data_IF_452880758214
#
_entry.id   IF_452880758214
#
_cell.length_a   1.000
_cell.length_b   1.000
_cell.length_c   1.000
_cell.angle_alpha   90.00
_cell.angle_beta   90.00
_cell.angle_gamma   90.00
#
_symmetry.space_group_name_H-M   'P 1'
#
loop_
_entity.id
_entity.type
_entity.pdbx_description
1 polymer ?
#
# COMPACT_ATOMS: atom_id res chain seq x y z
N UNK A 1 -14.70 -9.65 7.58
CA UNK A 1 -13.19 -9.07 7.33
C UNK A 1 -12.71 -10.53 6.95
N UNK A 2 -12.05 -11.05 5.84
CA UNK A 2 -10.99 -12.00 5.41
C UNK A 2 -9.71 -12.21 5.98
N UNK A 3 -8.94 -12.67 6.41
CA UNK A 3 -7.68 -12.85 6.68
C UNK A 3 -6.57 -13.74 5.68
N UNK A 4 -5.49 -12.97 5.09
CA UNK A 4 -5.30 -14.05 4.01
C UNK A 4 -3.23 -13.69 4.43
N UNK A 5 -2.77 -14.74 3.87
CA UNK A 5 -1.03 -14.77 4.50
C UNK A 5 -0.48 -13.70 3.30
N UNK A 6 0.10 -13.51 4.18
CA UNK A 6 1.41 -12.59 3.72
C UNK A 6 2.37 -12.86 2.77
N UNK A 7 2.36 -12.91 1.60
CA UNK A 7 3.05 -14.51 0.66
C UNK A 7 3.11 -15.40 1.15
N UNK A 8 3.94 -16.21 1.66
CA UNK A 8 4.40 -17.93 1.72
C UNK A 8 4.56 -17.23 3.91
N UNK A 9 4.83 -16.05 4.24
CA UNK A 9 4.98 -15.92 6.04
C UNK A 9 3.93 -16.44 6.49
N UNK A 10 4.10 -16.78 7.99
CA UNK A 10 2.95 -16.74 9.06
C UNK A 10 2.11 -15.77 8.80
N UNK A 11 2.52 -14.65 8.78
CA UNK A 11 1.63 -13.30 9.34
C UNK A 11 0.43 -13.48 8.15
N UNK A 12 -0.91 -13.33 9.16
CA UNK A 12 -1.88 -13.39 8.54
C UNK A 12 -2.61 -11.71 8.29
N UNK A 13 -3.09 -11.08 7.11
CA UNK A 13 -2.98 -9.54 7.38
C UNK A 13 -4.90 -9.98 7.20
N UNK A 14 -5.42 -8.56 7.35
CA UNK A 14 -6.86 -8.28 6.72
C UNK A 14 -6.61 -7.63 5.18
N UNK A 15 -7.57 -8.14 4.33
CA UNK A 15 -7.72 -8.15 3.13
C UNK A 15 -7.65 -6.34 2.77
N UNK A 16 -8.31 -6.16 3.31
CA UNK A 16 -8.30 -4.57 3.35
C UNK A 16 -7.03 -3.74 4.64
N UNK A 17 -6.39 -2.88 4.19
CA UNK A 17 -5.63 -2.39 5.36
C UNK A 17 -5.82 -0.78 5.72
N UNK A 18 -5.46 0.09 6.48
CA UNK A 18 -5.32 1.31 6.37
C UNK A 18 -3.81 2.08 6.10
N UNK A 19 -3.78 3.07 5.72
CA UNK A 19 -2.56 3.95 5.37
C UNK A 19 -2.69 5.08 5.73
N UNK A 20 -1.75 5.63 5.83
CA UNK A 20 -2.06 7.29 6.59
C UNK A 20 -1.34 8.12 5.64
N UNK A 21 -0.97 7.97 4.48
CA UNK A 21 0.13 8.49 3.13
C UNK A 21 -1.31 9.90 3.29
N UNK A 22 -0.94 11.27 3.27
CA UNK A 22 -1.82 12.40 3.24
C UNK A 22 -3.10 12.85 4.02
N UNK A 23 -3.15 11.96 5.02
CA UNK A 23 -4.76 12.16 5.40
C UNK A 23 -3.60 12.60 6.95
N UNK A 24 -2.88 11.55 7.58
CA UNK A 24 -2.79 12.02 8.82
C UNK A 24 -1.97 13.34 9.14
N UNK A 25 -1.95 13.52 10.16
CA UNK A 25 -1.66 15.29 10.58
C UNK A 25 -1.59 16.40 9.13
N UNK A 26 -1.84 16.14 7.99
CA UNK A 26 -2.42 16.85 6.99
C UNK A 26 -3.63 17.01 7.11
N UNK A 27 -4.86 16.37 6.96
CA UNK A 27 -6.24 16.29 6.80
C UNK A 27 -7.09 15.90 8.26
N UNK A 28 -6.35 15.26 9.04
CA UNK A 28 -7.08 14.22 9.97
C UNK A 28 -6.14 14.97 11.32
N UNK A 29 -7.37 15.28 12.47
CA UNK A 29 -6.44 15.73 13.61
C UNK A 29 -6.53 13.93 14.42
N UNK A 30 -6.21 14.11 15.27
CA UNK A 30 -5.80 13.17 16.54
C UNK A 30 -6.88 12.61 17.47
N UNK A 31 -8.23 13.48 17.24
CA UNK A 31 -9.33 12.55 17.21
C UNK A 31 -10.12 12.14 16.33
N UNK A 32 -9.63 12.70 15.00
CA UNK A 32 -10.58 11.59 13.43
C UNK A 32 -9.34 10.57 13.24
N UNK A 33 -7.96 10.73 13.77
CA UNK A 33 -6.94 9.69 13.20
C UNK A 33 -7.72 8.15 14.18
N UNK A 34 -8.02 8.56 15.62
CA UNK A 34 -8.67 7.92 16.14
C UNK A 34 -9.99 7.02 16.08
N UNK A 35 -10.59 7.61 15.69
CA UNK A 35 -11.97 7.38 15.30
C UNK A 35 -11.61 6.49 13.56
N UNK A 36 -11.12 7.04 12.59
CA UNK A 36 -10.29 6.31 11.99
C UNK A 36 -10.28 4.66 12.07
N UNK A 37 -8.85 4.92 12.75
CA UNK A 37 -8.30 3.37 13.29
C UNK A 37 -9.04 2.66 14.56
N UNK A 38 -9.90 3.54 14.90
CA UNK A 38 -10.95 2.38 15.93
C UNK A 38 -12.04 1.77 15.02
N UNK A 39 -12.77 2.38 13.78
CA UNK A 39 -13.84 1.78 12.88
C UNK A 39 -12.89 0.88 12.27
N UNK A 40 -11.79 1.00 11.84
CA UNK A 40 -10.84 -0.01 11.06
C UNK A 40 -11.04 -1.25 11.78
N UNK A 41 -10.32 -1.13 12.71
CA UNK A 41 -10.45 -2.78 13.68
C UNK A 41 -11.11 -3.17 14.43
N UNK A 42 -12.49 -2.45 14.60
CA UNK A 42 -13.95 -2.90 14.82
C UNK A 42 -14.57 -3.60 13.67
N UNK A 43 -14.02 -3.43 12.19
CA UNK A 43 -14.69 -3.91 11.45
C UNK A 43 -13.79 -5.19 10.83
N UNK A 44 -12.31 -5.18 11.68
CA UNK A 44 -11.56 -6.05 11.28
C UNK A 44 -10.06 -6.49 10.73
N UNK A 45 -9.96 -4.65 10.63
CA UNK A 45 -8.77 -4.35 10.18
C UNK A 45 -7.92 -4.59 11.05
N UNK A 46 -6.48 -5.08 10.55
CA UNK A 46 -5.37 -5.84 11.56
C UNK A 46 -4.14 -5.44 11.39
N UNK A 47 -4.03 -4.06 10.00
CA UNK A 47 -2.99 -3.90 9.40
C UNK A 47 -2.52 -2.61 9.03
N UNK A 48 -1.85 -1.71 9.97
CA UNK A 48 -1.56 0.10 9.83
C UNK A 48 -0.26 0.25 8.96
N UNK A 49 -0.73 0.81 8.21
CA UNK A 49 0.72 1.43 7.63
C UNK A 49 1.14 2.71 7.30
N UNK A 50 2.78 3.14 7.26
CA UNK A 50 2.73 4.16 7.86
C UNK A 50 4.39 4.47 6.89
N UNK A 51 4.95 6.03 7.04
CA UNK A 51 6.39 5.74 6.92
C UNK A 51 7.49 7.21 7.33
N UNK A 52 8.47 7.17 7.65
CA UNK A 52 9.36 8.68 8.12
C UNK A 52 8.86 9.82 7.30
N UNK A 53 8.48 9.72 6.23
CA UNK A 53 8.87 10.64 5.07
C UNK A 53 7.58 11.25 4.97
N UNK A 54 5.88 10.92 5.60
CA UNK A 54 4.71 11.80 5.68
C UNK A 54 4.65 11.81 6.96
N UNK A 55 4.36 13.08 6.27
CA UNK A 55 4.54 14.71 6.88
C UNK A 55 5.81 14.80 8.24
N UNK A 56 6.63 14.29 7.63
CA UNK A 56 8.12 14.47 7.90
C UNK A 56 8.27 13.48 9.86
N UNK A 57 7.45 12.60 9.25
CA UNK A 57 7.30 11.78 10.78
C UNK A 57 6.31 12.18 11.56
N UNK A 58 5.57 13.22 11.30
CA UNK A 58 4.21 13.36 12.43
C UNK A 58 2.90 12.34 11.79
N UNK A 59 3.13 12.03 10.78
CA UNK A 59 2.48 10.52 10.68
C UNK A 59 2.11 9.85 10.97
N UNK A 60 3.33 9.24 12.09
CA UNK A 60 3.78 8.34 12.61
C UNK A 60 3.95 8.56 14.39
N UNK A 61 4.04 9.34 14.38
CA UNK A 61 3.45 9.94 16.01
C UNK A 61 2.02 10.09 16.09
N UNK A 62 0.92 10.47 15.45
CA UNK A 62 -0.33 10.59 15.16
C UNK A 62 -0.73 9.65 15.43
N UNK A 63 -0.36 8.30 14.95
CA UNK A 63 -0.88 6.87 14.94
C UNK A 63 -0.58 6.23 15.98
N UNK A 64 0.95 6.43 16.65
CA UNK A 64 1.86 5.96 17.60
C UNK A 64 0.66 6.62 19.01
N UNK A 65 0.32 8.22 19.45
CA UNK A 65 -0.83 7.98 19.87
C UNK A 65 -2.04 7.93 19.84
N UNK A 66 -2.58 7.31 18.41
CA UNK A 66 -4.23 6.84 19.25
C UNK A 66 -3.57 5.17 19.05
N UNK A 67 -2.56 4.33 19.04
CA UNK A 67 -2.73 3.77 19.38
C UNK A 67 -2.65 2.98 20.22
N UNK A 68 -1.24 4.11 21.12
CA UNK A 68 -1.64 4.65 22.85
C UNK A 68 -2.61 4.64 23.30
N UNK A 69 -3.35 5.40 22.99
CA UNK A 69 -4.49 6.30 23.44
C UNK A 69 -6.29 4.47 23.42
N UNK A 70 -5.99 3.80 21.89
CA UNK A 70 -6.92 2.57 21.69
C UNK A 70 -6.62 1.59 22.75
N UNK A 71 -4.95 1.06 22.88
CA UNK A 71 -4.98 0.15 23.98
C UNK A 71 -5.18 -0.93 23.23
N UNK A 72 -5.42 -1.09 22.29
CA UNK A 72 -5.38 -2.66 21.51
C UNK A 72 -4.31 -3.57 22.31
N UNK A 73 -4.15 -4.76 22.32
CA UNK A 73 -3.12 -5.77 22.41
C UNK A 73 -2.15 -5.86 21.45
N UNK A 74 -0.94 -5.57 21.91
CA UNK A 74 0.11 -5.48 20.66
C UNK A 74 0.24 -6.89 19.56
N UNK A 75 -0.37 -7.89 20.17
CA UNK A 75 -0.44 -9.24 19.04
C UNK A 75 -1.68 -9.14 18.09
N UNK A 76 -2.45 -7.85 18.50
CA UNK A 76 -4.00 -7.99 17.61
C UNK A 76 -3.72 -7.47 16.52
N UNK A 77 -2.29 -6.02 16.52
CA UNK A 77 -2.74 -5.68 15.52
C UNK A 77 -1.35 -5.67 14.38
N UNK A 78 -1.24 -5.75 13.58
CA UNK A 78 0.44 -5.39 12.38
C UNK A 78 0.41 -3.78 11.98
N UNK A 79 1.94 -3.39 12.35
CA UNK A 79 2.02 -2.13 11.84
C UNK A 79 3.51 -1.92 11.17
N UNK A 80 3.18 -0.95 10.39
CA UNK A 80 4.17 -0.56 9.29
C UNK A 80 5.01 0.33 9.50
N UNK A 81 6.09 0.50 9.09
CA UNK A 81 7.46 1.89 8.84
C UNK A 81 7.97 1.85 6.98
N UNK A 82 8.23 2.90 6.70
CA UNK A 82 9.07 2.43 5.67
C UNK A 82 10.34 3.57 5.57
N UNK A 83 11.03 3.58 5.35
CA UNK A 83 12.59 4.21 5.20
C UNK A 83 13.11 4.64 3.75
N UNK A 84 13.08 5.89 3.51
CA UNK A 84 14.33 6.66 2.49
C UNK A 84 14.54 8.06 2.42
N UNK A 85 13.90 8.60 3.46
CA UNK A 85 13.26 10.03 3.32
C UNK A 85 13.37 10.38 4.93
N UNK A 86 14.32 10.39 5.51
CA UNK A 86 13.91 10.83 7.21
C UNK A 86 14.86 12.63 7.54
N UNK A 87 14.80 12.83 6.37
CA UNK A 87 15.35 14.81 7.03
C UNK A 87 16.61 14.98 5.56
N UNK A 88 16.81 16.39 5.42
CA UNK A 88 17.47 17.11 4.86
C UNK A 88 18.94 17.06 4.62
N UNK A 89 19.40 16.36 5.71
CA UNK A 89 20.96 15.77 5.56
C UNK A 89 21.53 14.91 4.89
N UNK A 90 22.65 14.81 4.10
CA UNK A 90 22.94 13.15 3.56
C UNK A 90 23.01 11.87 4.01
N UNK A 91 23.41 11.97 5.57
CA UNK A 91 22.33 10.66 5.83
C UNK A 91 21.38 10.36 6.58
N UNK A 92 20.22 11.01 6.89
CA UNK A 92 18.89 10.71 6.88
C UNK A 92 18.18 10.83 5.67
N UNK A 93 18.96 10.07 4.61
CA UNK A 93 18.03 9.02 3.14
C UNK A 93 18.86 8.40 3.07
N UNK A 94 18.22 7.36 1.99
CA UNK A 94 18.46 6.61 1.25
C UNK A 94 18.51 5.38 1.84
N UNK A 95 19.21 4.10 1.61
CA UNK A 95 18.90 3.04 2.30
C UNK A 95 20.28 2.29 3.02
N UNK A 96 20.91 3.29 3.03
CA UNK A 96 22.55 2.84 3.83
C UNK A 96 22.36 2.58 4.79
N UNK A 97 22.96 1.46 5.86
CA UNK A 97 23.22 1.19 7.30
C UNK A 97 22.95 1.74 8.40
N UNK A 98 23.86 2.92 7.79
CA UNK A 98 23.22 3.76 9.16
C UNK A 98 21.71 4.46 9.11
N UNK A 99 21.38 4.91 8.09
CA UNK A 99 19.81 5.64 7.91
C UNK A 99 18.89 4.56 8.17
N UNK A 100 18.56 3.19 7.77
CA UNK A 100 17.84 2.25 7.78
C UNK A 100 17.75 2.05 9.19
N UNK A 101 19.28 1.84 9.88
CA UNK A 101 19.12 1.50 11.42
C UNK A 101 18.51 3.17 12.13
N UNK A 102 18.53 4.01 11.75
CA UNK A 102 18.21 5.48 12.09
C UNK A 102 16.42 5.36 12.63
N UNK A 103 16.65 5.31 11.18
CA UNK A 103 15.45 5.69 11.22
C UNK A 103 14.05 4.43 11.43
N UNK A 104 14.26 3.18 12.00
CA UNK A 104 13.95 2.20 12.37
C UNK A 104 13.68 2.52 14.35
N UNK A 105 15.12 2.95 14.46
CA UNK A 105 14.71 3.05 15.95
C UNK A 105 13.80 4.78 16.01
N UNK A 106 13.84 5.39 15.00
CA UNK A 106 12.91 7.10 14.98
C UNK A 106 11.78 6.47 15.33
N UNK A 107 10.85 5.70 13.79
CA UNK A 107 9.68 4.99 13.85
C UNK A 107 9.26 4.19 15.01
N UNK A 108 10.11 3.82 15.86
CA UNK A 108 9.23 2.88 17.04
C UNK A 108 9.22 3.55 18.20
N UNK A 109 9.96 4.87 18.23
CA UNK A 109 9.57 5.37 18.83
C UNK A 109 8.48 6.74 18.70
N UNK A 110 8.41 6.84 17.52
CA UNK A 110 7.16 8.18 17.34
C UNK A 110 5.61 7.05 17.18
N UNK A 111 5.68 5.90 16.71
CA UNK A 111 4.56 5.17 16.73
C UNK A 111 4.77 4.60 18.29
N UNK A 112 5.64 4.51 19.30
CA UNK A 112 5.42 4.11 20.45
C UNK A 112 5.18 2.42 20.66
N UNK A 113 6.10 1.80 20.09
CA UNK A 113 5.73 0.58 19.67
C UNK A 113 7.56 -0.37 19.41
N UNK A 114 7.38 -1.68 20.33
CA UNK A 114 8.98 -1.82 20.94
C UNK A 114 9.57 -2.75 19.32
N UNK A 115 7.99 -2.89 18.73
CA UNK A 115 9.10 -3.72 17.75
C UNK A 115 7.96 -2.95 15.76
N UNK A 116 8.35 -3.37 14.46
CA UNK A 116 7.65 -3.12 13.63
C UNK A 116 6.93 -4.77 13.04
N UNK A 117 6.42 -4.67 12.85
CA UNK A 117 5.65 -5.57 12.40
C UNK A 117 6.20 -6.16 11.19
N UNK A 118 6.31 -5.15 10.13
CA UNK A 118 6.90 -4.77 8.73
C UNK A 118 7.64 -3.90 8.75
N UNK A 119 9.09 -3.52 7.95
CA UNK A 119 9.68 -2.45 7.92
C UNK A 119 9.92 -2.34 6.40
N UNK A 120 9.68 -1.24 5.59
CA UNK A 120 9.73 -1.29 4.12
C UNK A 120 11.01 -0.40 3.52
N UNK A 121 11.76 -0.71 2.92
CA UNK A 121 12.30 0.06 1.76
C UNK A 121 11.82 0.86 0.96
N UNK A 122 11.24 2.41 0.93
CA UNK A 122 10.09 3.16 0.64
C UNK A 122 10.40 3.22 -0.55
N UNK A 123 11.98 3.21 -1.77
CA UNK A 123 12.30 3.29 -2.89
C UNK A 123 13.44 2.41 -2.91
N UNK A 124 13.61 1.97 -4.28
CA UNK A 124 15.25 1.69 -4.61
C UNK A 124 16.14 2.63 -4.30
N UNK A 125 17.02 2.46 -3.83
CA UNK A 125 18.50 3.20 -3.51
C UNK A 125 19.52 2.91 -4.54
N UNK A 126 20.02 3.79 -5.77
CA UNK A 126 20.57 3.42 -6.63
C UNK A 126 22.60 3.59 -6.41
N UNK A 127 22.25 4.65 -4.99
CA UNK A 127 23.48 4.81 -4.22
C UNK A 127 23.91 3.95 -3.06
N UNK A 128 23.38 2.82 -2.90
CA UNK A 128 23.47 2.29 -1.61
C UNK A 128 23.48 0.40 -2.15
N UNK A 129 24.67 -0.39 -2.08
CA UNK A 129 24.67 -1.32 -2.46
C UNK A 129 23.56 -2.63 -1.95
N UNK A 130 23.07 -3.40 -2.44
CA UNK A 130 21.87 -4.14 -2.54
C UNK A 130 22.22 -5.11 -0.91
N UNK A 131 23.22 -5.47 -1.27
CA UNK A 131 23.92 -5.76 -0.05
C UNK A 131 23.79 -5.50 0.94
N UNK A 132 24.51 -4.06 1.30
CA UNK A 132 24.13 -3.42 2.40
C UNK A 132 22.93 -3.33 3.44
N UNK A 133 22.10 -2.91 2.34
CA UNK A 133 20.20 -3.12 2.40
C UNK A 133 20.07 -4.39 3.47
N UNK A 134 19.75 -5.23 2.76
CA UNK A 134 20.05 -6.45 3.05
C UNK A 134 20.43 -6.90 4.55
N UNK A 135 21.84 -7.02 5.04
CA UNK A 135 22.18 -6.73 5.87
C UNK A 135 21.59 -5.71 6.89
N UNK A 136 21.47 -4.36 6.92
CA UNK A 136 21.14 -3.50 7.76
C UNK A 136 19.68 -4.17 8.43
N UNK A 137 18.59 -4.57 7.33
CA UNK A 137 17.34 -5.04 7.81
C UNK A 137 17.41 -6.33 8.20
N UNK A 138 18.35 -7.81 7.85
CA UNK A 138 18.75 -8.82 8.72
C UNK A 138 18.97 -8.34 9.76
N UNK A 139 19.89 -7.18 10.40
CA UNK A 139 20.16 -7.05 11.96
C UNK A 139 19.07 -6.31 12.65
N UNK A 140 18.15 -5.63 11.98
CA UNK A 140 17.56 -5.19 12.77
C UNK A 140 16.10 -5.84 13.58
N UNK A 141 15.94 -7.23 12.31
CA UNK A 141 15.20 -8.61 12.69
C UNK A 141 16.27 -9.27 14.03
N UNK A 142 17.21 -9.32 13.92
CA UNK A 142 17.76 -10.40 14.56
C UNK A 142 18.07 -9.74 16.16
N UNK A 143 17.81 -8.10 15.62
CA UNK A 143 17.66 -7.17 17.23
C UNK A 143 16.45 -7.55 17.99
N UNK A 144 15.61 -8.03 17.30
CA UNK A 144 14.19 -7.98 17.96
C UNK A 144 13.00 -6.34 17.57
N UNK A 145 13.55 -6.02 16.51
CA UNK A 145 13.04 -4.54 16.05
C UNK A 145 12.29 -3.90 14.93
N UNK A 146 12.42 -5.36 14.14
CA UNK A 146 11.25 -5.75 13.12
C UNK A 146 11.08 -7.19 12.99
N UNK A 147 9.76 -7.38 12.59
CA UNK A 147 9.59 -8.78 12.47
C UNK A 147 9.87 -9.34 10.71
N UNK A 148 9.77 -8.90 10.16
CA UNK A 148 9.18 -8.75 8.87
C UNK A 148 9.84 -8.13 7.77
N UNK A 149 10.67 -8.06 6.54
CA UNK A 149 11.21 -6.78 5.91
C UNK A 149 10.96 -7.00 4.39
N UNK A 150 10.55 -6.01 3.77
CA UNK A 150 10.04 -5.79 2.38
C UNK A 150 10.43 -4.65 1.65
N UNK A 151 9.88 -4.08 0.21
CA UNK A 151 10.40 -3.44 -0.46
C UNK A 151 9.17 -2.67 -1.10
N UNK A 152 9.04 -1.19 -1.62
CA UNK A 152 8.34 -0.90 -2.07
C UNK A 152 8.41 0.10 -3.36
N UNK A 153 7.99 -0.12 -4.77
CA UNK A 153 8.42 0.36 -5.71
C UNK A 153 9.56 -0.32 -6.20
N UNK A 154 9.90 -1.66 -5.90
CA UNK A 154 10.83 -2.08 -6.40
C UNK A 154 10.78 -2.58 -7.77
N UNK A 155 11.78 -3.19 -8.83
CA UNK A 155 11.44 -4.04 -9.96
C UNK A 155 11.87 -5.49 -9.44
N UNK A 156 11.65 -5.87 -10.36
CA UNK A 156 11.73 -7.76 -10.06
C UNK A 156 13.37 -7.96 -9.92
N UNK A 157 14.47 -7.46 -11.03
CA UNK A 157 15.72 -7.53 -10.60
C UNK A 157 16.09 -7.36 -9.41
N UNK A 158 15.48 -6.43 -8.69
CA UNK A 158 16.21 -5.42 -7.52
C UNK A 158 15.31 -6.48 -6.38
N UNK A 159 14.43 -7.38 -6.61
CA UNK A 159 13.65 -7.98 -5.67
C UNK A 159 14.69 -9.47 -5.74
N UNK A 160 14.51 -9.69 -6.92
CA UNK A 160 15.92 -10.93 -7.36
C UNK A 160 17.00 -11.26 -6.62
N UNK A 161 18.01 -9.73 -7.04
CA UNK A 161 18.80 -9.55 -6.43
C UNK A 161 19.27 -9.98 -4.71
N UNK A 162 18.22 -9.16 -4.23
CA UNK A 162 18.12 -9.02 -2.33
C UNK A 162 17.80 -10.48 -2.35
N UNK A 163 16.74 -10.83 -2.49
CA UNK A 163 16.25 -12.18 -2.00
C UNK A 163 17.43 -13.35 -2.55
N UNK A 164 18.27 -13.55 -4.10
CA UNK A 164 19.30 -13.98 -4.19
C UNK A 164 20.69 -14.07 -3.13
N UNK A 165 21.09 -12.89 -2.87
CA UNK A 165 21.73 -12.49 -1.36
C UNK A 165 21.40 -12.97 -0.60
N UNK A 166 20.89 -12.57 0.00
CA UNK A 166 20.24 -13.02 1.60
C UNK A 166 20.19 -14.47 1.52
N UNK A 167 19.35 -15.38 0.49
CA UNK A 167 20.12 -16.67 0.27
C UNK A 167 21.36 -17.33 0.37
N UNK A 168 22.05 -16.67 -0.68
CA UNK A 168 22.83 -17.37 -0.45
C UNK A 168 24.35 -16.79 1.05
N UNK A 169 23.71 -15.93 1.72
CA UNK A 169 24.29 -15.41 2.89
C UNK A 169 23.65 -16.01 4.25
N UNK A 170 22.65 -16.68 3.93
CA UNK A 170 22.09 -16.99 5.00
C UNK A 170 21.63 -16.00 6.03
N UNK A 171 21.10 -14.97 4.93
CA UNK A 171 20.07 -14.12 5.98
C UNK A 171 18.63 -13.91 5.60
N UNK A 172 17.98 -13.19 6.05
CA UNK A 172 16.78 -12.82 5.92
C UNK A 172 16.30 -11.66 4.65
N UNK A 173 15.95 -12.49 3.90
CA UNK A 173 15.33 -11.93 2.28
C UNK A 173 14.01 -11.21 2.41
N UNK A 174 13.90 -10.03 1.24
CA UNK A 174 12.61 -9.44 1.69
C UNK A 174 11.11 -10.72 1.70
N UNK A 175 10.09 -10.12 2.27
CA UNK A 175 9.44 -11.23 2.34
C UNK A 175 8.07 -10.90 1.39
N UNK A 176 8.02 -9.28 1.25
CA UNK A 176 6.88 -8.62 0.94
C UNK A 176 7.08 -7.21 -0.02
N UNK A 177 6.53 -6.73 -1.17
CA UNK A 177 6.70 -5.89 -2.02
C UNK A 177 5.32 -4.80 -1.45
N UNK A 178 5.44 -4.08 -1.77
CA UNK A 178 4.50 -2.45 -1.66
C UNK A 178 4.44 -1.62 -2.91
N UNK A 179 3.87 -2.85 -3.93
CA UNK A 179 4.17 -2.20 -5.68
C UNK A 179 2.51 -0.80 -5.54
N UNK A 180 2.16 -0.20 -6.60
CA UNK A 180 1.06 0.66 -6.92
C UNK A 180 0.10 -0.85 -7.68
N UNK A 181 -1.27 -0.93 -7.72
CA UNK A 181 -1.76 -1.66 -8.23
C UNK A 181 -3.34 -0.67 -7.91
N UNK A 182 -3.80 -0.84 -9.37
CA UNK A 182 -5.41 -0.13 -9.63
C UNK A 182 -5.56 -0.71 -11.12
N UNK A 183 -6.74 -0.62 -11.37
CA UNK A 183 -7.47 -0.76 -12.57
C UNK A 183 -6.74 0.01 -13.80
N UNK A 184 -5.73 1.33 -13.76
CA UNK A 184 -4.43 1.42 -14.79
C UNK A 184 -2.89 1.44 -14.12
N UNK A 185 -3.03 1.01 -13.29
CA UNK A 185 -1.36 0.58 -12.98
C UNK A 185 -1.36 -1.24 -12.74
N UNK A 186 -1.06 -2.25 -13.92
CA UNK A 186 -1.21 -3.53 -13.29
C UNK A 186 -0.10 -4.16 -13.39
N UNK A 187 1.00 -4.02 -14.65
CA UNK A 187 2.36 -4.59 -15.22
C UNK A 187 3.23 -5.20 -14.05
N UNK A 188 3.85 -4.42 -12.84
CA UNK A 188 4.29 -5.19 -11.95
C UNK A 188 3.72 -6.55 -11.57
N UNK A 189 2.45 -6.40 -10.83
CA UNK A 189 1.84 -6.80 -10.20
C UNK A 189 1.38 -8.86 -10.70
N UNK A 190 0.83 -8.01 -11.85
CA UNK A 190 0.40 -9.06 -13.01
C UNK A 190 1.47 -9.81 -14.17
N UNK A 191 2.11 -9.36 -14.15
CA UNK A 191 3.46 -9.70 -15.12
C UNK A 191 4.68 -9.45 -14.33
N UNK A 192 5.26 -8.62 -14.21
CA UNK A 192 6.87 -8.55 -13.94
C UNK A 192 7.25 -9.48 -12.54
N UNK A 193 5.86 -9.61 -11.68
CA UNK A 193 6.16 -10.56 -10.28
C UNK A 193 5.61 -12.05 -10.07
N UNK A 194 4.99 -12.06 -11.71
CA UNK A 194 4.44 -13.54 -11.81
C UNK A 194 5.77 -14.77 -11.38
N UNK A 195 6.79 -14.55 -11.41
CA UNK A 195 8.40 -15.54 -11.17
C UNK A 195 8.69 -15.66 -9.75
N UNK A 196 8.04 -14.18 -9.07
CA UNK A 196 8.68 -14.37 -7.65
C UNK A 196 7.67 -14.72 -6.78
N UNK A 197 6.64 -14.91 -6.94
CA UNK A 197 5.20 -15.36 -6.39
C UNK A 197 5.69 -16.73 -6.00
N UNK A 198 6.25 -17.59 -7.05
CA UNK A 198 6.67 -19.22 -6.82
C UNK A 198 7.80 -19.37 -6.41
N UNK A 199 8.87 -18.26 -7.06
CA UNK A 199 10.32 -18.34 -6.34
C UNK A 199 10.34 -18.00 -5.06
N UNK A 200 10.05 -16.95 -4.80
CA UNK A 200 10.56 -16.43 -3.42
C UNK A 200 9.31 -16.34 -2.49
N UNK A 201 8.37 -17.05 -2.94
CA UNK A 201 6.86 -16.32 -1.96
C UNK A 201 6.17 -14.81 -1.50
N UNK A 202 6.62 -14.38 -2.58
CA UNK A 202 6.51 -12.64 -2.47
C UNK A 202 4.82 -12.56 -1.85
N UNK A 203 4.41 -12.02 -0.96
CA UNK A 203 3.25 -11.25 -0.33
C UNK A 203 3.17 -9.48 -0.75
N UNK A 204 2.01 -9.06 -1.56
CA UNK A 204 2.43 -7.79 -1.83
C UNK A 204 0.99 -7.27 -0.87
N UNK A 205 1.40 -5.69 -0.32
CA UNK A 205 0.78 -5.18 0.47
C UNK A 205 0.42 -3.60 -0.90
N UNK A 206 -0.56 -3.69 -1.44
CA UNK A 206 -0.48 -2.62 -2.89
C UNK A 206 -0.93 -1.71 -2.32
N UNK A 207 -0.69 -0.18 -2.90
CA UNK A 207 -1.30 0.59 -2.68
C UNK A 207 -1.88 1.73 -3.50
N UNK A 208 -2.79 2.95 -3.31
CA UNK A 208 -3.56 3.31 -4.03
C UNK A 208 -4.44 2.92 -5.03
N UNK A 209 -5.38 1.75 -4.18
CA UNK A 209 -6.16 1.21 -5.57
C UNK A 209 -7.10 1.80 -5.96
N UNK A 210 -7.29 3.08 -5.42
CA UNK A 210 -8.71 4.28 -6.36
C UNK A 210 -7.77 5.29 -6.98
N UNK A 211 -6.07 4.91 -7.31
CA UNK A 211 -5.68 6.02 -8.19
C UNK A 211 -6.04 7.30 -7.45
N UNK A 212 -5.58 7.37 -6.25
CA UNK A 212 -5.73 9.19 -6.02
C UNK A 212 -7.11 9.49 -5.76
N UNK A 213 -8.23 8.39 -5.60
CA UNK A 213 -9.53 8.52 -5.21
C UNK A 213 -10.31 8.90 -6.53
N UNK A 214 -9.71 9.09 -8.24
CA UNK A 214 -10.29 8.99 -9.44
C UNK A 214 -11.03 7.78 -9.88
N UNK A 215 -11.19 6.53 -9.16
CA UNK A 215 -11.80 5.87 -9.56
C UNK A 215 -12.69 5.57 -8.42
N UNK A 216 -13.19 6.57 -7.69
CA UNK A 216 -14.53 6.57 -7.34
C UNK A 216 -15.57 7.28 -8.17
N UNK A 217 -15.21 7.76 -9.16
CA UNK A 217 -15.61 8.86 -10.68
C UNK A 217 -16.25 10.17 -10.10
N UNK A 218 -15.49 10.93 -8.65
CA UNK A 218 -16.18 12.05 -8.59
C UNK A 218 -15.12 13.47 -9.68
N UNK A 219 -14.52 12.91 -10.64
CA UNK A 219 -13.49 14.12 -11.11
C UNK A 219 -14.14 13.74 -12.61
N UNK A 220 -15.74 12.83 -12.45
CA UNK A 220 -15.80 12.76 -14.06
C UNK A 220 -17.00 13.69 -14.39
N UNK A 221 -17.15 14.82 -13.69
CA UNK A 221 -18.10 16.36 -13.89
C UNK A 221 -17.19 17.55 -13.62
N UNK A 222 -15.77 17.04 -13.42
CA UNK A 222 -15.02 18.16 -13.01
C UNK A 222 -13.82 18.01 -12.02
N UNK A 223 -13.18 18.70 -11.20
CA UNK A 223 -12.22 18.62 -10.02
C UNK A 223 -13.10 19.12 -8.92
N UNK A 224 -13.92 18.68 -7.67
CA UNK A 224 -14.18 18.72 -6.60
C UNK A 224 -13.18 19.96 -5.99
N UNK A 225 -13.68 21.31 -5.25
CA UNK A 225 -12.73 21.61 -4.63
C UNK A 225 -11.70 20.95 -3.54
N UNK A 226 -12.84 20.49 -2.80
CA UNK A 226 -12.17 19.71 -1.68
C UNK A 226 -11.64 18.41 -1.77
N UNK A 227 -11.42 17.74 -2.97
CA UNK A 227 -10.53 17.18 -3.53
C UNK A 227 -9.23 16.96 -3.45
N UNK A 228 -8.49 15.82 -3.13
CA UNK A 228 -6.89 15.47 -3.25
C UNK A 228 -6.35 16.24 -4.53
N UNK A 229 -6.71 16.52 -5.67
CA UNK A 229 -5.75 17.38 -6.52
C UNK A 229 -5.92 18.63 -6.42
N UNK A 230 -6.69 19.36 -5.52
CA UNK A 230 -6.15 20.75 -4.88
C UNK A 230 -5.56 20.95 -3.92
N UNK A 231 -5.24 19.98 -3.41
CA UNK A 231 -4.05 20.15 -1.96
C UNK A 231 -2.65 20.85 -2.39
N UNK A 232 -2.20 21.31 -1.58
CA UNK A 232 -1.05 22.05 -1.94
C UNK A 232 0.23 21.06 -2.07
N UNK A 233 0.77 21.18 -3.07
CA UNK A 233 1.62 19.74 -3.53
C UNK A 233 1.14 18.84 -4.02
N UNK A 234 0.09 18.60 -4.87
CA UNK A 234 -0.42 17.83 -5.61
C UNK A 234 -1.05 18.23 -6.85
N UNK A 235 -0.81 19.41 -7.53
CA UNK A 235 -0.59 20.14 -8.88
C UNK A 235 -0.13 18.99 -9.89
N UNK A 236 0.76 17.98 -9.80
CA UNK A 236 0.87 16.82 -10.80
C UNK A 236 -0.44 15.67 -11.16
N UNK A 237 -0.93 15.85 -9.72
CA UNK A 237 -2.08 14.89 -9.85
C UNK A 237 -3.02 15.88 -11.11
N UNK A 238 -3.22 16.78 -10.83
CA UNK A 238 -4.18 17.63 -11.68
C UNK A 238 -3.57 17.90 -13.22
N UNK A 239 -2.39 18.09 -13.12
CA UNK A 239 -1.98 18.11 -14.61
C UNK A 239 -2.41 16.40 -15.10
N UNK A 240 -1.95 15.56 -14.31
CA UNK A 240 -2.21 14.15 -15.05
C UNK A 240 -3.38 14.24 -15.60
N UNK A 241 -4.57 14.30 -15.04
CA UNK A 241 -5.56 13.96 -15.03
C UNK A 241 -6.13 14.64 -15.62
N UNK A 242 -5.96 15.92 -16.11
CA UNK A 242 -6.35 17.26 -17.00
C UNK A 242 -5.37 17.22 -18.38
N UNK A 243 -4.93 16.34 -18.72
CA UNK A 243 -4.22 15.57 -20.06
C UNK A 243 -5.06 15.16 -20.82
N UNK A 244 -4.70 14.87 -22.04
CA UNK A 244 -5.53 14.05 -22.61
C UNK A 244 -5.25 12.53 -22.54
N UNK A 245 -4.40 12.02 -22.20
CA UNK A 245 -4.53 10.42 -21.29
C UNK A 245 -5.69 10.79 -20.35
N UNK A 246 -5.00 11.54 -19.37
CA UNK A 246 -5.97 11.56 -18.02
C UNK A 246 -7.68 11.81 -18.64
N UNK A 247 -8.22 12.35 -19.53
CA UNK A 247 -9.26 12.55 -19.95
C UNK A 247 -10.04 10.93 -20.46
N UNK A 248 -9.32 10.35 -21.15
CA UNK A 248 -9.36 9.14 -22.01
C UNK A 248 -9.49 7.97 -20.72
N UNK A 249 -8.66 8.04 -20.07
CA UNK A 249 -8.75 7.40 -17.99
C UNK A 249 -10.42 7.67 -17.48
N UNK A 250 -10.73 9.42 -17.70
CA UNK A 250 -11.61 9.70 -17.42
C UNK A 250 -12.87 8.72 -18.03
N UNK A 251 -12.97 8.66 -19.64
CA UNK A 251 -14.08 8.04 -19.79
C UNK A 251 -13.81 6.36 -19.50
N UNK A 252 -13.27 5.97 -19.34
CA UNK A 252 -13.13 4.38 -18.75
C UNK A 252 -14.07 4.49 -18.01
N UNK A 253 -13.03 5.55 -16.59
CA UNK A 253 -14.33 5.34 -15.17
C UNK A 253 -15.94 5.53 -15.33
N UNK A 254 -16.16 6.17 -16.89
CA UNK A 254 -17.48 6.49 -16.65
C UNK A 254 -18.30 5.38 -17.24
N UNK A 255 -17.28 4.51 -18.02
CA UNK A 255 -17.81 2.80 -18.44
C UNK A 255 -17.41 2.04 -17.63
N UNK A 256 -16.98 2.32 -16.42
CA UNK A 256 -16.68 1.49 -15.15
C UNK A 256 -17.86 1.32 -14.37
N UNK A 257 -18.35 2.89 -14.30
CA UNK A 257 -19.26 3.58 -13.24
C UNK A 257 -20.60 3.05 -13.73
N UNK A 258 -20.75 3.38 -15.18
CA UNK A 258 -22.26 2.49 -15.87
C UNK A 258 -21.92 0.86 -15.79
N UNK A 259 -21.01 0.41 -15.88
CA UNK A 259 -21.18 -1.40 -15.50
C UNK A 259 -21.08 -1.87 -13.86
N UNK A 260 -20.37 -1.14 -13.25
CA UNK A 260 -21.04 -1.06 -11.38
C UNK A 260 -22.31 -0.73 -11.25
N UNK A 261 -22.79 0.51 -11.88
CA UNK A 261 -24.48 0.74 -11.56
C UNK A 261 -25.11 -0.93 -11.92
N UNK A 262 -24.83 -1.32 -12.94
CA UNK A 262 -25.57 -2.37 -13.83
C UNK A 262 -25.87 -3.72 -12.76
N UNK A 263 -24.47 -3.70 -11.76
CA UNK A 263 -24.81 -4.76 -10.96
C UNK A 263 -24.95 -4.49 -9.07
N UNK A 264 -25.38 -3.34 -9.31
CA UNK A 264 -25.42 -2.59 -8.23
C UNK A 264 -25.03 -2.00 -6.87
N UNK A 265 -23.37 -1.99 -7.25
CA UNK A 265 -21.95 -1.44 -7.09
C UNK A 265 -21.88 -0.26 -7.34
N UNK A 266 -21.40 0.85 -6.08
CA UNK A 266 -20.41 2.17 -6.52
C UNK A 266 -18.98 1.69 -7.36
N UNK A 267 -18.31 2.63 -8.24
CA UNK A 267 -17.06 2.21 -9.18
C UNK A 267 -16.44 1.96 -8.26
N UNK A 268 -16.17 2.68 -6.80
CA UNK A 268 -15.49 2.42 -5.81
C UNK A 268 -15.11 0.72 -5.29
N UNK A 269 -16.07 0.29 -5.19
CA UNK A 269 -16.33 -0.71 -4.50
C UNK A 269 -15.80 -1.92 -5.33
N UNK A 270 -16.28 -1.45 -6.87
CA UNK A 270 -15.48 -2.13 -7.94
C UNK A 270 -14.22 -2.11 -7.97
N UNK A 271 -13.58 -1.37 -8.37
CA UNK A 271 -12.17 -1.47 -8.12
C UNK A 271 -11.25 -2.21 -7.17
N UNK A 272 -11.79 -1.83 -5.88
CA UNK A 272 -11.31 -2.54 -4.22
C UNK A 272 -11.54 -4.04 -4.25
N UNK A 273 -12.58 -4.41 -5.27
CA UNK A 273 -12.69 -5.83 -5.15
C UNK A 273 -11.89 -6.33 -6.37
N UNK A 274 -12.01 -5.50 -7.39
CA UNK A 274 -11.24 -5.97 -8.59
C UNK A 274 -9.98 -6.13 -8.35
N UNK A 275 -9.24 -5.57 -7.30
CA UNK A 275 -7.92 -5.67 -6.68
C UNK A 275 -7.41 -7.09 -5.78
N UNK A 276 -8.78 -6.91 -5.30
CA UNK A 276 -8.95 -8.28 -3.94
C UNK A 276 -8.93 -9.48 -4.76
N UNK A 277 -9.20 -9.41 -6.58
CA UNK A 277 -9.72 -10.85 -6.75
C UNK A 277 -8.26 -11.67 -7.30
N UNK A 278 -7.37 -10.54 -7.22
CA UNK A 278 -6.14 -11.22 -7.69
C UNK A 278 -5.73 -11.76 -6.78
N UNK A 279 -5.27 -13.24 -6.79
CA UNK A 279 -4.49 -14.27 -5.61
C UNK A 279 -3.32 -14.20 -5.21
N UNK A 280 -2.13 -13.10 -5.63
CA UNK A 280 -1.42 -12.29 -5.00
C UNK A 280 -1.52 -11.22 -4.23
N UNK A 281 -2.53 -10.61 -4.36
CA UNK A 281 -2.98 -9.41 -3.23
C UNK A 281 -3.46 -9.91 -1.87
N UNK A 282 -2.16 -9.65 -1.25
CA UNK A 282 -2.19 -10.21 0.19
C UNK A 282 -3.23 -9.49 0.87
N UNK A 283 -3.51 -8.29 0.70
CA UNK A 283 -3.95 -6.65 1.34
C UNK A 283 -3.59 -5.54 0.11
N UNK A 284 -5.00 -4.28 0.41
CA UNK A 284 -5.32 -3.33 -0.71
C UNK A 284 -5.47 -2.09 0.52
N UNK A 285 -4.11 -1.50 0.52
CA UNK A 285 -4.15 -0.46 1.83
C UNK A 285 -5.50 0.69 1.14
N UNK A 286 -6.02 1.09 1.97
CA UNK A 286 -7.18 2.17 1.95
C UNK A 286 -6.60 3.25 2.32
N UNK A 287 -6.38 4.46 1.99
CA UNK A 287 -6.43 5.80 2.00
C UNK A 287 -8.34 6.53 2.80
N UNK A 288 -8.17 6.94 3.66
CA UNK A 288 -9.54 7.70 3.89
C UNK A 288 -9.15 9.03 5.32
N UNK A 289 -10.07 10.21 4.23
CA UNK A 289 -9.62 11.20 5.49
C UNK A 289 -11.18 11.32 5.78
N UNK A 290 -12.25 10.80 5.74
CA UNK A 290 -13.92 10.52 6.88
C UNK A 290 -13.86 9.35 7.14
N UNK A 291 -14.22 9.18 7.98
CA UNK A 291 -15.14 7.71 8.46
C UNK A 291 -15.93 7.19 8.26
N UNK A 292 -16.85 8.13 7.17
CA UNK A 292 -18.23 7.72 6.10
C UNK A 292 -17.32 6.86 5.25
N UNK A 293 -16.19 7.78 4.17
CA UNK A 293 -15.50 7.33 3.24
C UNK A 293 -14.85 5.31 3.63
N UNK A 294 -14.43 5.80 4.79
CA UNK A 294 -13.79 4.03 5.25
C UNK A 294 -14.70 3.10 5.58
N UNK A 295 -15.97 3.58 6.46
CA UNK A 295 -16.90 2.68 6.30
C UNK A 295 -17.69 2.04 5.07
N UNK A 296 -17.78 2.78 4.00
CA UNK A 296 -18.27 2.36 2.71
C UNK A 296 -16.94 1.96 2.37
N UNK A 297 -15.93 1.82 2.28
CA UNK A 297 -14.99 1.44 1.38
C UNK A 297 -14.83 -0.09 1.90
N UNK A 298 -14.56 -0.71 3.83
CA UNK A 298 -15.01 -1.49 3.83
C UNK A 298 -15.83 -2.48 4.15
N UNK A 299 -16.97 -1.49 3.59
CA UNK A 299 -18.25 -2.26 3.33
C UNK A 299 -18.72 -3.09 1.51
N UNK A 300 -17.44 -2.93 0.46
CA UNK A 300 -17.40 -3.71 -0.32
C UNK A 300 -17.30 -5.07 -0.36
N UNK A 301 -16.41 -4.96 1.03
CA UNK A 301 -16.33 -6.93 1.12
C UNK A 301 -17.41 -7.83 1.43
N UNK A 302 -18.71 -7.35 1.25
CA UNK A 302 -20.15 -7.77 1.68
C UNK A 302 -21.10 -8.08 0.13
N UNK A 303 -19.77 -7.64 -0.87
CA UNK A 303 -20.79 -7.63 -2.41
C UNK A 303 -19.74 -8.42 -2.97
N UNK A 304 -18.38 -9.03 -2.64
CA UNK A 304 -17.33 -9.84 -3.22
C UNK A 304 -18.20 -10.71 -4.53
N UNK A 305 -18.97 -11.29 -3.62
CA UNK A 305 -19.72 -12.37 -4.87
C UNK A 305 -20.34 -11.61 -6.39
N UNK A 306 -20.16 -10.01 -6.40
CA UNK A 306 -20.64 -9.77 -7.11
C UNK A 306 -20.15 -9.45 -8.66
N UNK A 307 -18.31 -9.70 -8.41
CA UNK A 307 -17.49 -9.68 -9.11
C UNK A 307 -17.35 -11.11 -9.73
N UNK A 308 -18.25 -11.15 -10.88
CA UNK A 308 -18.03 -12.84 -11.02
C UNK A 308 -17.17 -12.59 -12.40
N UNK A 309 -16.90 -13.68 -12.92
CA UNK A 309 -16.12 -13.86 -14.27
C UNK A 309 -16.78 -12.95 -15.35
N UNK A 310 -18.07 -12.96 -15.36
CA UNK A 310 -18.52 -12.37 -16.65
C UNK A 310 -17.93 -10.68 -16.26
N UNK A 311 -18.48 -10.31 -15.37
CA UNK A 311 -18.21 -8.92 -15.02
C UNK A 311 -16.47 -8.31 -15.10
N UNK A 312 -15.65 -9.61 -14.37
CA UNK A 312 -14.33 -9.68 -14.49
C UNK A 312 -14.16 -9.50 -16.27
N UNK A 313 -14.31 -10.01 -16.96
CA UNK A 313 -14.41 -10.14 -18.58
C UNK A 313 -14.78 -8.54 -18.84
N UNK A 314 -15.70 -7.90 -19.01
CA UNK A 314 -16.20 -6.97 -18.96
C UNK A 314 -15.53 -5.75 -18.63
N UNK A 315 -14.98 -5.96 -17.28
CA UNK A 315 -14.26 -4.68 -16.72
C UNK A 315 -12.43 -5.05 -18.00
N UNK A 316 -12.02 -6.72 -18.05
CA UNK A 316 -11.16 -6.30 -18.99
C UNK A 316 -11.18 -5.51 -20.44
N UNK A 317 -12.17 -5.64 -21.00
CA UNK A 317 -12.48 -5.07 -22.11
C UNK A 317 -12.63 -3.56 -21.83
N UNK A 318 -13.65 -2.69 -21.18
CA UNK A 318 -13.16 -1.26 -20.83
C UNK A 318 -12.18 -1.09 -20.76
N UNK A 319 -10.81 -1.84 -20.04
CA UNK A 319 -9.52 -1.21 -19.38
C UNK A 319 -8.44 -1.39 -20.47
N UNK A 320 -8.63 -2.83 -21.33
CA UNK A 320 -7.64 -2.33 -22.73
C UNK A 320 -6.30 -2.57 -22.33
N UNK A 321 -6.15 -2.88 -21.29
CA UNK A 321 -4.68 -2.83 -20.57
C UNK A 321 -4.01 -4.05 -19.92
N UNK A 322 -4.88 -5.37 -20.44
CA UNK A 322 -4.19 -6.20 -19.34
C UNK A 322 -2.70 -6.42 -19.61
N UNK A 323 -1.89 -6.80 -19.00
CA UNK A 323 -0.48 -7.08 -19.13
C UNK A 323 -0.53 -8.21 -19.96
N UNK A 324 0.42 -8.82 -21.19
CA UNK A 324 0.58 -9.36 -21.83
C UNK A 324 0.92 -10.93 -21.21
N UNK A 325 0.09 -11.70 -21.31
CA UNK A 325 0.89 -13.24 -20.73
C UNK A 325 2.23 -13.70 -21.39
N UNK A 326 3.36 -14.20 -20.37
CA UNK A 326 4.76 -14.80 -20.95
C UNK A 326 4.54 -15.66 -22.03
N UNK A 327 4.99 -15.67 -23.37
CA UNK A 327 5.35 -15.76 -24.39
C UNK A 327 6.28 -16.99 -24.42
N UNK A 328 5.50 -18.44 -25.07
CA UNK A 328 6.22 -19.87 -24.90
C UNK A 328 6.75 -20.17 -26.15
N UNK A 329 7.89 -19.73 -26.31
CA UNK A 329 8.64 -20.41 -27.66
C UNK A 329 9.09 -21.53 -27.46
#
# INVERSE_FOLDING_TARGET
>A
MEYRRLGKSGLKVSELSLGSWVTFSKQVDEKEALSLMSLAYDEGVNFFDNAEGYEAGESEALMGAALSKLGWSRDSYSVSSKVFWGGEKPTQKGLSRKHVTEAAHAALKRLQVDYLDLYFCHRPDIDTPIEETVWAMHNLITQGKVLYWGTSEWNAQQLTEAWAFARANSLIGPAMEQPQYNLFTREKVEHDYLPLYDLMGLGTTIWSPLASGALTGKYNDGIPEDSRMNLPGYEWLKTEWTSEEGKAKLEQIKQLAALAKEIGLPVHHLALLWCLSNPHVSTVILGASKKSQLADNLSALKSKAKLTPDVAEKIEAIMGNKPKAFERY
#
